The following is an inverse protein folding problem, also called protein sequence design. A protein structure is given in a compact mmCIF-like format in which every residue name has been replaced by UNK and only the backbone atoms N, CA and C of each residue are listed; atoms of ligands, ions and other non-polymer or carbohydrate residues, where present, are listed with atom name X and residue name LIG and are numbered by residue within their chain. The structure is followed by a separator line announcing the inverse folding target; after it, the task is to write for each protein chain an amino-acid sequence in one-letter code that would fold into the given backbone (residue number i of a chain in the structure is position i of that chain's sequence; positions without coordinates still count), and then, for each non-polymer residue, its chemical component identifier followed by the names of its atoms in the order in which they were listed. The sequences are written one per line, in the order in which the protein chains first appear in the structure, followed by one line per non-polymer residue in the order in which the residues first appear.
data_IF_662949178524
#
_entry.id   IF_662949178524
#
_cell.length_a   1.000
_cell.length_b   1.000
_cell.length_c   1.000
_cell.angle_alpha   90.00
_cell.angle_beta   90.00
_cell.angle_gamma   90.00
#
_symmetry.space_group_name_H-M   'P 1'
#
loop_
_entity.id
_entity.type
_entity.pdbx_description
1 polymer ?
#
# COMPACT_ATOMS: atom_id res chain seq x y z
N UNK A 1 -6.25 -4.90 -1.09
CA UNK A 1 -5.36 -4.12 -2.00
C UNK A 1 -4.97 -5.39 -3.39
N UNK A 2 -4.89 -5.13 -4.67
CA UNK A 2 -4.58 -5.47 -5.54
C UNK A 2 -5.21 -7.03 -5.81
N UNK A 3 -6.43 -7.54 -5.48
CA UNK A 3 -7.10 -8.73 -5.00
C UNK A 3 -6.49 -9.53 -3.90
N UNK A 4 -5.80 -9.05 -3.10
CA UNK A 4 -5.50 -9.65 -1.82
C UNK A 4 -6.32 -8.83 -0.54
N UNK A 5 -6.82 -9.90 0.55
CA UNK A 5 -7.43 -9.07 1.58
C UNK A 5 -6.58 -9.40 2.54
N UNK A 6 -5.56 -8.48 2.92
CA UNK A 6 -4.79 -8.55 4.16
C UNK A 6 -5.54 -8.75 5.13
N UNK A 7 -4.65 -10.07 5.88
CA UNK A 7 -4.95 -10.94 7.14
C UNK A 7 -3.36 -10.04 7.67
N UNK A 8 -4.55 -9.80 8.87
CA UNK A 8 -3.17 -9.24 10.08
C UNK A 8 -2.80 -10.76 10.77
N UNK A 9 -1.31 -11.29 11.08
CA UNK A 9 -0.84 -12.04 11.87
C UNK A 9 -1.01 -12.04 13.42
N UNK A 10 -1.12 -13.09 13.73
CA UNK A 10 -1.44 -13.10 15.47
C UNK A 10 -0.39 -13.82 16.20
N UNK A 11 0.67 -13.95 16.39
CA UNK A 11 1.56 -14.75 16.95
C UNK A 11 2.72 -13.93 17.04
N UNK A 12 3.30 -13.22 15.68
CA UNK A 12 3.92 -12.16 15.76
C UNK A 12 3.56 -10.86 15.11
N UNK A 13 4.15 -9.84 15.21
CA UNK A 13 4.23 -9.11 14.51
C UNK A 13 5.00 -8.60 12.88
N UNK A 14 4.73 -8.05 11.98
CA UNK A 14 5.24 -8.36 10.94
C UNK A 14 6.84 -7.57 11.02
N UNK A 15 7.09 -6.92 11.72
CA UNK A 15 8.40 -6.21 12.31
C UNK A 15 9.50 -7.42 12.70
N UNK A 16 8.88 -7.83 13.87
CA UNK A 16 9.23 -8.82 14.47
C UNK A 16 9.94 -9.95 13.75
N UNK A 17 8.47 -10.57 13.19
CA UNK A 17 9.44 -11.78 12.09
C UNK A 17 10.07 -11.30 11.58
N UNK A 18 10.31 -10.17 10.86
CA UNK A 18 11.17 -9.64 9.81
C UNK A 18 12.54 -9.51 10.51
N UNK A 19 12.72 -9.23 11.30
CA UNK A 19 14.03 -8.90 12.66
C UNK A 19 14.42 -9.84 12.80
N UNK A 20 13.64 -10.73 13.48
CA UNK A 20 14.19 -12.35 13.89
C UNK A 20 14.10 -13.56 12.76
N UNK A 21 13.66 -13.21 11.75
CA UNK A 21 13.79 -14.16 10.38
C UNK A 21 12.83 -15.24 10.77
N UNK A 22 11.35 -14.85 11.57
CA UNK A 22 10.26 -16.17 11.53
C UNK A 22 9.43 -16.34 10.36
N UNK A 23 9.90 -17.53 10.09
CA UNK A 23 9.40 -18.20 8.67
C UNK A 23 7.57 -18.17 8.78
N UNK A 24 7.01 -17.95 7.61
CA UNK A 24 5.41 -18.53 7.69
C UNK A 24 4.61 -17.27 8.45
N UNK A 25 5.34 -16.23 8.64
CA UNK A 25 4.34 -15.05 9.17
C UNK A 25 3.28 -14.76 8.00
N UNK A 26 4.52 -14.26 7.02
CA UNK A 26 4.58 -13.26 5.59
C UNK A 26 5.30 -13.76 4.29
N UNK A 27 4.60 -13.28 3.04
CA UNK A 27 5.33 -13.14 1.95
C UNK A 27 5.38 -11.95 1.81
N UNK A 28 6.99 -11.94 0.69
CA UNK A 28 7.19 -10.67 0.21
C UNK A 28 6.67 -10.49 -1.65
N UNK A 29 5.59 -11.57 -2.00
CA UNK A 29 5.44 -11.23 -3.30
C UNK A 29 4.04 -10.80 -3.31
N UNK A 30 3.13 -9.34 -2.32
CA UNK A 30 2.64 -8.69 -3.01
C UNK A 30 2.39 -8.13 -4.68
N UNK A 31 1.27 -8.47 -5.10
CA UNK A 31 1.38 -7.99 -6.67
C UNK A 31 1.40 -6.51 -7.01
N UNK A 32 2.63 -5.80 -7.54
CA UNK A 32 2.82 -4.77 -7.69
C UNK A 32 1.32 -4.48 -9.08
N UNK A 33 0.96 -4.80 -9.31
CA UNK A 33 -0.48 -4.93 -10.29
C UNK A 33 -0.99 -5.77 -10.41
N UNK A 34 -2.64 -5.39 -10.29
CA UNK A 34 -4.15 -6.19 -9.87
C UNK A 34 -3.04 -7.49 -11.20
N UNK A 35 -4.04 -8.36 -10.58
CA UNK A 35 -3.41 -9.99 -11.30
C UNK A 35 -4.59 -10.00 -12.76
N UNK A 36 -5.79 -9.61 -12.50
CA UNK A 36 -6.60 -9.29 -13.76
C UNK A 36 -6.84 -7.81 -14.21
N UNK A 37 -6.96 -7.70 -15.34
CA UNK A 37 -7.27 -5.84 -15.75
C UNK A 37 -8.80 -6.50 -16.33
N UNK A 38 -9.64 -5.50 -16.20
CA UNK A 38 -10.95 -5.04 -16.23
C UNK A 38 -10.98 -3.56 -16.17
N UNK A 39 -12.45 -3.45 -17.06
CA UNK A 39 -12.81 -2.15 -16.67
C UNK A 39 -13.14 -1.18 -14.94
N UNK A 40 -12.21 -1.35 -14.25
CA UNK A 40 -12.68 -0.85 -12.89
C UNK A 40 -13.63 -0.29 -12.26
N UNK A 41 -13.94 1.22 -13.05
CA UNK A 41 -15.34 1.96 -12.69
C UNK A 41 -15.84 1.52 -13.76
N UNK A 42 -16.51 0.36 -14.24
CA UNK A 42 -17.55 0.07 -14.96
C UNK A 42 -18.55 -0.81 -14.35
N UNK A 43 -19.36 -1.83 -15.21
CA UNK A 43 -19.92 -3.01 -14.71
C UNK A 43 -19.29 -4.18 -14.49
N UNK A 44 -18.63 -4.49 -13.43
CA UNK A 44 -17.74 -5.35 -12.37
C UNK A 44 -18.38 -7.07 -12.70
N UNK A 45 -18.25 -7.86 -13.25
CA UNK A 45 -18.95 -9.07 -12.92
C UNK A 45 -18.47 -9.77 -11.46
N UNK A 46 -19.70 -9.96 -10.84
CA UNK A 46 -19.53 -10.87 -9.45
C UNK A 46 -18.92 -11.65 -8.94
N UNK A 47 -17.68 -12.25 -10.47
CA UNK A 47 -16.96 -13.15 -10.10
C UNK A 47 -15.59 -12.59 -9.55
N UNK A 48 -15.38 -11.19 -10.02
CA UNK A 48 -14.71 -10.66 -9.21
C UNK A 48 -14.09 -10.16 -7.85
N UNK A 49 -15.55 -10.13 -7.03
CA UNK A 49 -15.53 -9.33 -5.36
C UNK A 49 -15.16 -9.89 -4.54
N UNK A 50 -14.46 -11.79 -4.72
CA UNK A 50 -14.05 -11.89 -3.59
C UNK A 50 -12.59 -12.14 -3.87
N UNK A 51 -11.94 -11.11 -2.74
CA UNK A 51 -10.64 -11.07 -3.07
C UNK A 51 -10.21 -12.68 -2.16
N UNK A 52 -8.42 -13.15 -2.52
CA UNK A 52 -7.93 -14.28 -1.79
C UNK A 52 -7.25 -13.74 -0.26
N UNK A 53 -7.66 -14.05 1.06
CA UNK A 53 -6.69 -13.83 2.11
C UNK A 53 -5.24 -14.25 2.07
N UNK A 54 -4.60 -13.14 2.42
CA UNK A 54 -2.87 -13.60 2.72
C UNK A 54 -2.77 -12.03 3.41
N UNK A 55 -1.01 -12.34 3.83
CA UNK A 55 -0.29 -11.98 4.48
C UNK A 55 0.48 -11.53 3.38
N UNK A 56 0.52 -10.37 2.36
CA UNK A 56 1.55 -10.57 1.80
C UNK A 56 2.30 -8.93 1.89
N UNK A 57 3.71 -9.02 1.76
CA UNK A 57 3.95 -7.38 1.75
C UNK A 57 5.01 -7.05 0.52
N UNK A 58 5.35 -5.98 -0.18
CA UNK A 58 5.74 -5.20 -1.08
C UNK A 58 7.21 -5.24 -0.43
N UNK A 59 8.21 -5.70 -1.06
CA UNK A 59 9.34 -5.44 -0.45
C UNK A 59 10.21 -4.16 -1.48
N UNK A 60 10.44 -3.37 -0.99
CA UNK A 60 11.65 -1.92 -1.24
C UNK A 60 12.89 -2.23 -0.95
N UNK A 61 13.74 -1.64 -2.23
CA UNK A 61 15.41 -1.57 -1.77
C UNK A 61 15.64 0.24 -0.44
N UNK A 62 15.97 0.10 -0.10
CA UNK A 62 16.06 1.83 0.61
C UNK A 62 16.54 2.67 -0.75
N UNK A 63 15.93 3.73 -0.56
CA UNK A 63 16.07 4.50 -1.48
C UNK A 63 15.67 4.81 -2.73
N UNK A 64 14.80 3.73 -3.11
CA UNK A 64 13.69 3.45 -3.89
C UNK A 64 12.84 4.75 -4.37
N UNK A 65 12.97 5.30 -5.43
CA UNK A 65 11.93 6.23 -5.73
C UNK A 65 10.63 5.91 -6.06
N UNK A 66 9.32 5.65 -4.87
CA UNK A 66 8.37 4.38 -5.38
C UNK A 66 7.47 5.68 -6.40
N UNK A 67 6.27 5.24 -7.04
CA UNK A 67 5.29 5.67 -7.55
C UNK A 67 4.17 4.88 -7.43
N UNK A 68 3.18 4.94 -6.43
CA UNK A 68 2.03 4.11 -6.41
C UNK A 68 0.87 5.31 -7.33
N UNK A 69 -0.18 4.06 -8.45
CA UNK A 69 -1.22 4.39 -8.99
C UNK A 69 -2.55 3.75 -8.18
N UNK A 70 -3.33 4.56 -7.23
CA UNK A 70 -4.29 3.47 -6.05
C UNK A 70 -5.54 4.23 -7.40
N UNK A 71 -6.42 2.86 -7.40
CA UNK A 71 -7.37 2.87 -8.39
C UNK A 71 -8.28 2.14 -7.54
N UNK A 72 -9.64 2.95 -7.40
CA UNK A 72 -10.65 2.49 -6.96
C UNK A 72 -11.56 1.87 -7.77
N UNK A 73 -12.46 1.17 -7.45
CA UNK A 73 -12.98 0.07 -8.12
C UNK A 73 -14.89 -0.25 -8.09
N UNK A 74 -15.47 -0.41 -8.83
CA UNK A 74 -16.92 -0.11 -8.74
C UNK A 74 -17.63 -1.65 -7.91
N UNK A 75 -16.56 -2.65 -7.83
CA UNK A 75 -16.87 -4.36 -7.40
C UNK A 75 -17.74 -2.97 -5.76
N UNK A 76 -18.70 -3.89 -5.50
CA UNK A 76 -19.77 -3.54 -4.34
C UNK A 76 -20.83 -2.84 -4.77
N UNK A 77 -19.67 -1.41 -3.95
CA UNK A 77 -20.23 0.18 -4.56
C UNK A 77 -18.83 1.16 -4.33
N UNK A 78 -18.74 1.50 -5.43
CA UNK A 78 -17.87 2.91 -5.64
C UNK A 78 -17.70 3.59 -4.83
N UNK A 79 -16.55 4.20 -3.90
CA UNK A 79 -16.65 4.84 -2.34
C UNK A 79 -15.46 5.30 -2.67
N UNK A 80 -15.15 6.85 -1.90
CA UNK A 80 -13.98 7.59 -1.45
C UNK A 80 -13.11 6.95 -0.33
N UNK A 81 -12.23 6.18 -0.58
CA UNK A 81 -10.97 5.58 -0.26
C UNK A 81 -9.79 6.17 0.58
N UNK A 82 -9.73 7.19 1.99
CA UNK A 82 -8.80 7.55 1.96
C UNK A 82 -7.82 6.34 2.42
N UNK A 83 -6.76 6.64 1.61
CA UNK A 83 -6.13 5.82 2.06
C UNK A 83 -4.68 6.11 2.53
N UNK A 84 -4.15 5.96 3.50
CA UNK A 84 -2.82 6.36 4.65
C UNK A 84 -1.72 5.49 4.34
N UNK A 85 -0.39 5.76 4.64
CA UNK A 85 0.60 5.35 4.53
C UNK A 85 1.70 5.55 5.76
N UNK A 86 2.22 4.55 6.51
CA UNK A 86 2.69 4.78 7.65
C UNK A 86 4.16 5.11 7.46
N UNK A 87 4.95 5.39 7.92
CA UNK A 87 6.55 5.87 8.24
C UNK A 87 7.01 7.07 7.22
N UNK A 88 5.37 7.29 6.37
CA UNK A 88 6.06 8.33 5.31
C UNK A 88 5.07 9.46 4.54
N UNK A 89 5.50 10.82 4.92
CA UNK A 89 4.94 11.01 3.89
C UNK A 89 4.82 11.42 2.26
N UNK A 90 3.87 11.36 1.44
CA UNK A 90 3.81 11.22 -0.17
C UNK A 90 3.68 12.38 -0.68
N UNK A 91 4.29 12.98 -1.97
CA UNK A 91 3.48 13.81 -2.75
C UNK A 91 2.34 13.45 -3.65
N UNK A 92 1.39 13.74 -3.50
CA UNK A 92 -0.14 13.40 -4.00
C UNK A 92 0.01 14.10 -5.40
N UNK A 93 0.85 13.64 -6.71
CA UNK A 93 1.13 13.94 -7.91
C UNK A 93 -0.21 14.47 -8.29
N UNK A 94 -1.21 13.22 -8.47
CA UNK A 94 -2.14 13.67 -9.64
C UNK A 94 -3.35 12.75 -8.92
N UNK A 95 -5.10 13.36 -9.08
CA UNK A 95 -6.18 12.69 -8.86
C UNK A 95 -6.92 12.60 -10.56
N UNK A 96 -7.55 11.50 -10.68
CA UNK A 96 -8.85 11.21 -11.55
C UNK A 96 -9.87 10.71 -11.34
N UNK A 97 -10.77 10.41 -12.34
CA UNK A 97 -12.15 10.00 -12.65
C UNK A 97 -11.52 8.83 -13.50
N UNK A 98 -12.42 7.69 -13.33
CA UNK A 98 -12.53 6.53 -14.67
C UNK A 98 -10.89 5.72 -13.98
N UNK A 99 -11.10 4.77 -15.20
CA UNK A 99 -10.01 3.98 -15.08
C UNK A 99 -8.58 5.18 -15.33
N UNK A 100 -7.35 4.81 -14.72
CA UNK A 100 -6.05 5.57 -14.96
C UNK A 100 -5.59 5.06 -16.27
N UNK A 101 -5.47 6.15 -16.96
CA UNK A 101 -4.50 5.72 -17.93
C UNK A 101 -3.53 6.14 -18.27
N UNK A 102 -1.98 5.46 -18.01
CA UNK A 102 -1.03 6.30 -18.26
C UNK A 102 -0.45 6.43 -19.44
N UNK A 103 -0.87 6.54 -20.42
CA UNK A 103 -0.60 6.88 -21.84
C UNK A 103 -1.05 8.73 -21.82
N UNK A 104 -2.22 9.06 -21.08
CA UNK A 104 -2.71 10.84 -20.91
C UNK A 104 -2.80 10.97 -19.93
N UNK A 105 -2.70 10.24 -18.37
CA UNK A 105 -3.00 10.59 -17.69
C UNK A 105 -1.85 11.46 -16.87
N UNK A 106 -0.62 10.92 -17.41
CA UNK A 106 0.62 11.47 -16.97
C UNK A 106 0.82 12.87 -17.43
N UNK A 107 0.04 13.59 -18.41
CA UNK A 107 0.11 15.00 -18.84
C UNK A 107 -0.67 15.56 -17.44
N UNK A 108 -0.99 15.68 -16.61
CA UNK A 108 -2.18 15.67 -15.45
C UNK A 108 -1.21 15.64 -13.83
N UNK A 109 -0.18 15.36 -14.21
CA UNK A 109 0.89 15.02 -12.97
C UNK A 109 1.38 16.44 -12.40
N UNK A 110 1.48 16.70 -11.35
CA UNK A 110 1.61 18.36 -10.36
C UNK A 110 3.18 17.90 -10.26
N UNK A 111 4.03 18.55 -10.98
CA UNK A 111 5.78 17.94 -10.44
C UNK A 111 6.64 19.04 -10.02
N UNK A 112 5.83 20.10 -9.73
CA UNK A 112 5.76 21.23 -9.16
C UNK A 112 6.15 21.72 -7.75
N UNK A 113 4.46 21.80 -7.40
CA UNK A 113 4.21 22.22 -5.71
C UNK A 113 3.06 20.74 -5.76
N UNK A 114 3.40 19.75 -6.05
CA UNK A 114 2.39 18.69 -4.88
C UNK A 114 2.13 18.93 -3.58
N UNK A 115 1.05 18.61 -3.47
CA UNK A 115 1.10 18.95 -1.95
C UNK A 115 1.61 16.90 -0.89
N UNK A 116 2.52 17.67 0.00
CA UNK A 116 2.94 16.74 0.85
C UNK A 116 2.13 16.03 1.97
N UNK A 117 1.39 14.68 2.05
CA UNK A 117 0.51 14.46 2.74
C UNK A 117 0.41 12.87 3.43
N UNK A 118 0.14 12.95 4.55
CA UNK A 118 0.61 10.89 4.71
C UNK A 118 -0.74 10.17 4.21
N UNK A 119 -1.81 10.94 4.39
CA UNK A 119 -3.35 10.27 3.32
C UNK A 119 -3.50 11.00 2.20
N UNK A 120 -4.52 10.03 1.45
CA UNK A 120 -4.76 10.66 0.05
C UNK A 120 -6.17 10.16 0.18
N UNK A 121 -7.53 10.80 -0.27
CA UNK A 121 -8.34 10.46 -0.42
C UNK A 121 -8.34 9.93 -1.85
N UNK A 122 -8.61 8.38 -2.42
CA UNK A 122 -8.53 7.77 -4.02
C UNK A 122 -9.91 8.94 -4.21
N UNK A 123 -10.79 9.38 -5.24
CA UNK A 123 -11.49 9.52 -5.79
C UNK A 123 -12.93 8.49 -5.97
N UNK A 124 -13.99 8.60 -5.44
CA UNK A 124 -15.32 7.59 -6.03
C UNK A 124 -14.86 7.08 -7.36
N UNK A 125 -14.86 6.05 -7.95
CA UNK A 125 -14.99 5.33 -9.20
C UNK A 125 -13.29 6.19 -10.03
N UNK A 126 -12.65 6.62 -8.85
CA UNK A 126 -11.08 6.97 -9.97
C UNK A 126 -9.95 6.50 -9.21
N UNK A 127 -8.72 7.81 -9.30
CA UNK A 127 -7.68 7.21 -8.86
C UNK A 127 -6.64 8.53 -8.24
N UNK A 128 -5.79 8.00 -7.48
CA UNK A 128 -4.58 9.05 -6.80
C UNK A 128 -3.14 7.96 -7.58
N UNK A 129 -2.49 9.22 -7.29
CA UNK A 129 -1.03 9.07 -7.98
C UNK A 129 0.06 9.40 -6.94
N UNK A 130 0.93 9.31 -5.98
CA UNK A 130 1.41 9.73 -5.05
C UNK A 130 2.99 9.22 -5.57
N UNK A 131 4.25 9.63 -4.65
CA UNK A 131 5.12 9.35 -5.14
C UNK A 131 6.07 9.50 -3.76
N UNK A 132 6.79 8.57 -3.12
CA UNK A 132 7.79 8.92 -1.67
C UNK A 132 9.04 7.82 -2.76
N UNK A 133 10.44 8.55 -1.27
CA UNK A 133 11.20 7.67 -1.45
C UNK A 133 11.70 7.13 -0.39
N UNK A 134 11.80 5.40 -0.70
CA UNK A 134 11.59 4.23 0.43
C UNK A 134 13.04 4.36 0.95
N UNK A 135 13.49 5.41 1.95
CA UNK A 135 14.28 5.74 3.29
C UNK A 135 14.23 5.57 4.40
N UNK A 136 13.26 4.96 4.71
CA UNK A 136 12.72 4.66 5.97
C UNK A 136 12.83 3.24 6.13
N UNK A 137 13.60 2.35 6.69
CA UNK A 137 13.92 1.30 6.84
C UNK A 137 12.75 0.73 7.62
N UNK A 138 12.56 -0.33 7.75
CA UNK A 138 11.12 -1.01 8.21
C UNK A 138 10.05 -1.43 8.04
N UNK A 139 8.77 -2.43 8.76
CA UNK A 139 7.40 -2.62 7.99
C UNK A 139 6.49 -1.37 8.27
N UNK A 140 6.26 -1.22 7.00
CA UNK A 140 4.86 -0.20 6.78
C UNK A 140 3.92 -0.36 6.57
N UNK A 141 2.67 -0.48 7.23
CA UNK A 141 1.53 -0.86 6.80
C UNK A 141 1.25 0.59 5.91
N UNK A 142 0.10 0.46 4.85
CA UNK A 142 -0.11 1.00 4.12
C UNK A 142 -1.93 0.67 3.69
N UNK A 143 -2.62 1.50 4.12
CA UNK A 143 -4.31 1.13 4.54
C UNK A 143 -5.52 1.79 4.20
N UNK A 144 -6.68 1.62 4.13
CA UNK A 144 -7.80 2.50 4.54
C UNK A 144 -8.05 2.84 5.83
N UNK A 145 -8.55 4.24 6.01
CA UNK A 145 -8.52 4.99 7.00
C UNK A 145 -9.89 4.66 7.60
N UNK A 146 -10.52 4.06 6.84
CA UNK A 146 -12.14 3.60 7.15
C UNK A 146 -12.01 2.29 8.22
N UNK A 147 -12.47 2.45 9.80
CA UNK A 147 -11.70 1.00 10.12
C UNK A 147 -12.19 -0.29 9.93
N UNK A 148 -13.55 -0.31 9.34
CA UNK A 148 -14.75 -1.46 8.68
C UNK A 148 -13.38 -1.93 7.19
N UNK A 149 -12.92 -1.43 6.29
CA UNK A 149 -12.19 -1.44 5.68
C UNK A 149 -11.07 -1.95 5.86
N UNK A 150 -9.70 -1.79 6.92
CA UNK A 150 -8.58 -2.09 7.64
C UNK A 150 -9.26 -3.61 7.67
N UNK A 151 -10.42 -3.79 8.24
CA UNK A 151 -10.77 -5.08 9.25
C UNK A 151 -11.08 -5.93 8.19
N UNK A 152 -11.70 -5.52 7.80
CA UNK A 152 -12.03 -6.06 5.78
C UNK A 152 -10.51 -6.93 4.89
N UNK A 153 -9.34 -5.90 5.39
CA UNK A 153 -8.38 -6.35 4.79
C UNK A 153 -7.89 -5.53 3.38
N UNK A 154 -8.74 -4.30 3.08
CA UNK A 154 -8.15 -2.70 2.65
C UNK A 154 -6.53 -2.46 3.08
N UNK A 155 -5.85 -3.60 3.05
CA UNK A 155 -4.41 -2.94 3.25
C UNK A 155 -3.51 -3.44 2.82
N UNK A 156 -1.96 -3.11 2.85
CA UNK A 156 -1.15 -3.94 2.56
C UNK A 156 0.38 -3.46 3.62
N UNK A 157 1.35 -3.99 3.90
CA UNK A 157 2.60 -3.46 4.22
C UNK A 157 3.93 -3.09 3.41
N UNK A 158 4.23 -2.52 3.28
CA UNK A 158 6.03 -2.66 2.80
C UNK A 158 6.98 -3.19 3.52
N UNK A 159 8.03 -3.42 3.24
CA UNK A 159 9.04 -4.08 3.39
C UNK A 159 10.27 -3.32 3.19
N UNK A 160 10.58 -2.28 4.11
CA UNK A 160 11.83 -1.64 3.30
C UNK A 160 13.31 -1.86 3.99
N UNK A 161 13.92 -2.45 3.28
CA UNK A 161 15.58 -3.28 3.52
C UNK A 161 16.21 -2.28 4.08
N UNK A 162 17.18 -2.47 4.53
CA UNK A 162 18.00 -1.70 5.21
C UNK A 162 19.39 -1.08 4.28
N UNK A 163 19.72 0.09 4.17
CA UNK A 163 20.88 0.52 3.39
C UNK A 163 21.98 0.06 3.74
N UNK A 164 23.09 0.94 3.29
CA UNK A 164 24.50 0.69 3.61
C UNK A 164 24.71 1.07 5.08
N UNK A 165 24.62 2.46 5.50
CA UNK A 165 24.76 2.62 6.45
C UNK A 165 23.95 2.50 7.87
N UNK A 166 24.48 2.83 9.28
CA UNK A 166 23.85 2.58 10.52
C UNK A 166 22.62 3.34 10.58
N UNK A 167 22.61 4.84 10.37
CA UNK A 167 21.33 5.56 9.67
C UNK A 167 20.15 5.08 9.02
N UNK A 168 20.36 4.25 8.20
CA UNK A 168 19.87 3.43 7.02
C UNK A 168 19.31 2.10 7.53
N UNK A 169 19.47 2.14 9.17
CA UNK A 169 18.88 0.44 9.52
C UNK A 169 18.17 0.53 10.10
N UNK A 170 17.48 -0.43 10.19
CA UNK A 170 16.59 -0.75 11.38
C UNK A 170 17.44 -0.74 12.58
N UNK A 171 16.40 -0.16 14.05
CA UNK A 171 16.68 -0.09 15.05
C UNK A 171 16.82 -1.33 15.78
N UNK A 172 17.59 -2.00 17.17
CA UNK A 172 16.95 -3.02 17.33
C UNK A 172 15.68 -2.61 18.05
N UNK A 173 15.00 -4.17 18.97
CA UNK A 173 13.87 -3.61 19.23
C UNK A 173 13.95 -3.45 21.18
N UNK A 174 12.94 -2.57 21.43
CA UNK A 174 13.07 -2.06 22.82
C UNK A 174 13.19 -3.02 23.89
N UNK A 175 13.53 -3.20 24.87
CA UNK A 175 13.60 -3.86 25.62
C UNK A 175 12.40 -4.79 26.68
N UNK A 176 11.11 -3.71 26.36
CA UNK A 176 10.28 -3.99 26.78
C UNK A 176 8.80 -3.89 25.81
N UNK A 177 9.85 -4.55 24.68
CA UNK A 177 8.76 -4.45 23.78
C UNK A 177 7.75 -5.87 23.90
N UNK A 178 6.00 -5.46 23.88
CA UNK A 178 5.35 -6.31 24.12
C UNK A 178 5.55 -7.86 23.82
N UNK A 179 5.18 -8.84 24.41
CA UNK A 179 5.09 -10.26 23.21
C UNK A 179 3.93 -10.52 22.94
N UNK A 180 4.03 -11.07 21.85
CA UNK A 180 2.62 -11.42 20.54
C UNK A 180 2.46 -12.70 21.67
#
# INVERSE_FOLDING_TARGET
MNNVSFVLPKNFSLLQAHQQGIPGVFTTDFPGTPPVKFDYTGNVSRSLFQPGPGTKLYKLKYGSRVQIVIQDTSIVTPENHPIHLHGYDFYIIAQGFGNFDPKTDTSKFNLVDPPLRNTVGVPVNGWAVIRFVADNPGVWLMHCHLDVHINWGLAMAFLVENGVGELQTIQPPPPDLPIC
#
